data_IF_698355698947
#
_entry.id   IF_698355698947
#
_cell.length_a   1.000
_cell.length_b   1.000
_cell.length_c   1.000
_cell.angle_alpha   90.00
_cell.angle_beta   90.00
_cell.angle_gamma   90.00
#
_symmetry.space_group_name_H-M   'P 1'
#
loop_
_entity.id
_entity.type
_entity.pdbx_description
1 polymer ?
#
# COMPACT_ATOMS: atom_id res chain seq x y z
N UNK A 1 16.13 22.63 -12.85
CA UNK A 1 15.60 22.50 -10.96
C UNK A 1 14.10 22.21 -10.97
N UNK A 2 13.32 23.15 -10.88
CA UNK A 2 12.00 23.35 -10.87
C UNK A 2 11.37 22.04 -11.44
N UNK A 3 11.50 21.87 -12.78
CA UNK A 3 10.91 21.09 -13.15
C UNK A 3 11.40 19.54 -13.16
N UNK A 4 12.33 19.24 -12.69
CA UNK A 4 13.23 18.18 -11.86
C UNK A 4 12.61 17.44 -10.40
N UNK A 5 12.31 18.78 -9.68
CA UNK A 5 11.74 18.49 -8.45
C UNK A 5 10.03 18.00 -8.69
N UNK A 6 9.83 18.82 -9.30
CA UNK A 6 8.11 18.49 -9.96
C UNK A 6 7.80 16.96 -10.08
N UNK A 7 8.58 16.77 -10.88
CA UNK A 7 8.57 15.28 -11.87
C UNK A 7 8.72 14.51 -10.44
N UNK A 8 9.44 14.67 -9.64
CA UNK A 8 9.65 13.72 -8.75
C UNK A 8 9.10 13.99 -7.68
N UNK A 9 7.81 14.80 -6.97
CA UNK A 9 7.01 14.96 -6.39
C UNK A 9 5.68 14.26 -7.14
N UNK A 10 5.14 14.46 -7.96
CA UNK A 10 4.46 14.08 -9.01
C UNK A 10 4.69 12.45 -9.36
N UNK A 11 5.64 12.21 -9.06
CA UNK A 11 5.97 10.55 -8.99
C UNK A 11 6.24 9.61 -8.07
N UNK A 12 6.28 10.16 -6.86
CA UNK A 12 5.68 9.59 -5.62
C UNK A 12 4.43 9.84 -5.00
N UNK A 13 4.14 10.82 -5.62
CA UNK A 13 2.00 10.82 -5.52
C UNK A 13 1.69 9.72 -6.57
N UNK A 14 2.02 9.52 -7.51
CA UNK A 14 1.22 8.60 -8.93
C UNK A 14 1.96 7.31 -7.81
N UNK A 15 3.54 6.59 -7.35
CA UNK A 15 3.43 5.44 -7.09
C UNK A 15 2.09 5.30 -5.65
N UNK A 16 2.39 6.33 -4.78
CA UNK A 16 1.62 6.07 -3.68
C UNK A 16 0.05 5.89 -4.03
N UNK A 17 -0.22 6.59 -5.06
CA UNK A 17 -2.05 6.69 -5.29
C UNK A 17 -2.31 5.84 -5.62
N UNK A 18 -1.49 4.92 -7.38
CA UNK A 18 -1.97 3.89 -7.70
C UNK A 18 -1.60 2.38 -6.96
N UNK A 19 -0.72 2.66 -6.04
CA UNK A 19 -0.14 0.91 -4.89
C UNK A 19 -1.21 1.07 -3.55
N UNK A 20 -2.08 1.88 -3.06
CA UNK A 20 -2.83 2.54 -2.06
C UNK A 20 -4.34 1.62 -3.06
N UNK A 21 -4.42 2.18 -5.00
CA UNK A 21 -5.80 1.95 -5.10
C UNK A 21 -5.74 0.49 -5.31
N UNK A 22 -4.90 -0.24 -5.91
CA UNK A 22 -4.50 -1.48 -6.00
C UNK A 22 -4.42 -2.91 -4.71
N UNK A 23 -3.72 -1.87 -3.60
CA UNK A 23 -3.89 -2.74 -2.50
C UNK A 23 -5.13 -2.69 -1.77
N UNK A 24 -5.76 -1.55 -1.85
CA UNK A 24 -7.16 -2.05 -1.08
C UNK A 24 -7.88 -2.85 -2.03
N UNK A 25 -8.11 -3.01 -2.98
CA UNK A 25 -9.19 -3.98 -4.00
C UNK A 25 -8.27 -5.40 -3.87
N UNK A 26 -7.36 -5.51 -3.57
CA UNK A 26 -6.60 -6.87 -3.62
C UNK A 26 -7.18 -7.26 -2.50
N UNK A 27 -7.11 -6.16 -1.04
CA UNK A 27 -6.88 -6.58 0.76
C UNK A 27 -8.28 -6.91 0.97
N UNK A 28 -9.00 -6.24 0.18
CA UNK A 28 -10.62 -6.04 -0.24
C UNK A 28 -11.52 -7.94 -0.32
N UNK A 29 -10.63 -7.82 -1.65
CA UNK A 29 -10.73 -9.57 -2.54
C UNK A 29 -10.11 -10.49 -1.79
N UNK A 30 -8.80 -10.38 -0.93
CA UNK A 30 -8.10 -11.25 0.14
C UNK A 30 -8.88 -11.81 0.75
N UNK A 31 -9.03 -10.75 1.66
CA UNK A 31 -10.17 -11.11 2.96
C UNK A 31 -10.97 -11.32 2.90
N UNK A 32 -11.91 -11.74 1.63
CA UNK A 32 -13.83 -12.47 1.41
C UNK A 32 -13.38 -13.90 1.07
N UNK A 33 -12.22 -13.40 -0.21
CA UNK A 33 -12.03 -14.98 -0.38
C UNK A 33 -11.80 -16.06 1.01
N UNK A 34 -11.09 -15.36 1.66
CA UNK A 34 -9.96 -16.27 2.89
C UNK A 34 -10.91 -16.46 3.82
N UNK A 35 -12.00 -15.30 4.39
CA UNK A 35 -12.91 -15.74 5.20
C UNK A 35 -13.82 -16.56 4.84
N UNK A 36 -14.26 -17.28 3.82
CA UNK A 36 -15.19 -18.36 3.68
C UNK A 36 -13.99 -19.73 3.76
N UNK A 37 -12.98 -20.09 3.80
CA UNK A 37 -12.10 -20.78 3.87
C UNK A 37 -11.79 -21.03 5.41
N UNK A 38 -11.89 -21.84 5.83
CA UNK A 38 -11.65 -22.26 7.93
C UNK A 38 -10.29 -23.17 7.28
N UNK A 39 -9.98 -23.10 6.32
CA UNK A 39 -8.33 -23.48 6.07
C UNK A 39 -7.23 -23.37 6.41
N UNK A 40 -6.40 -24.53 7.21
CA UNK A 40 -5.15 -24.57 7.28
C UNK A 40 -4.06 -23.85 6.56
N UNK A 41 -4.70 -23.53 5.21
CA UNK A 41 -4.02 -22.68 4.01
C UNK A 41 -4.22 -21.13 4.45
N UNK A 42 -5.79 -20.71 4.66
CA UNK A 42 -5.47 -19.53 5.34
C UNK A 42 -4.60 -18.56 5.99
N UNK A 43 -4.07 -19.44 7.15
CA UNK A 43 -3.29 -19.02 8.55
C UNK A 43 -1.85 -18.82 7.74
N UNK A 44 -1.50 -19.47 6.44
CA UNK A 44 -0.39 -19.90 5.94
C UNK A 44 -0.50 -18.61 5.33
N UNK A 45 -1.13 -18.09 4.08
CA UNK A 45 -1.11 -16.81 3.47
C UNK A 45 -1.42 -15.95 4.45
N UNK A 46 -2.20 -15.53 5.75
CA UNK A 46 -2.32 -14.45 6.04
C UNK A 46 -0.53 -14.12 6.95
N UNK A 47 -0.19 -15.45 7.30
CA UNK A 47 1.43 -15.31 7.51
C UNK A 47 2.06 -14.72 7.04
N UNK A 48 1.81 -15.25 5.68
CA UNK A 48 2.74 -14.70 4.44
C UNK A 48 2.76 -13.38 4.25
N UNK A 49 1.19 -12.84 3.83
CA UNK A 49 0.95 -11.28 4.39
C UNK A 49 1.71 -10.49 5.38
N UNK A 50 1.62 -10.92 6.74
CA UNK A 50 2.26 -10.39 7.48
C UNK A 50 3.33 -10.20 7.69
N UNK A 51 4.30 -11.07 6.94
CA UNK A 51 5.68 -11.08 7.43
C UNK A 51 6.74 -10.02 6.75
N UNK A 52 5.95 -9.35 5.54
CA UNK A 52 6.72 -7.96 4.79
C UNK A 52 6.29 -6.97 6.09
N UNK A 53 5.89 -7.05 7.25
CA UNK A 53 6.08 -6.14 8.23
C UNK A 53 7.58 -6.68 9.41
N UNK A 54 7.70 -7.65 9.32
CA UNK A 54 8.99 -8.04 10.17
C UNK A 54 9.85 -8.00 9.60
N UNK A 55 10.25 -8.06 7.99
CA UNK A 55 11.26 -7.58 7.48
C UNK A 55 11.40 -6.75 6.65
N UNK A 56 12.90 -6.44 7.18
CA UNK A 56 13.73 -4.50 6.76
C UNK A 56 12.90 -4.83 5.28
N UNK A 57 12.67 -3.10 4.55
CA UNK A 57 12.37 -3.15 3.16
C UNK A 57 13.31 -3.28 2.82
N UNK A 58 14.49 -3.40 2.40
CA UNK A 58 16.14 -3.92 2.03
C UNK A 58 16.13 -5.18 1.48
N UNK A 59 15.49 -5.64 2.22
CA UNK A 59 15.77 -7.18 2.24
C UNK A 59 14.62 -7.66 1.12
N UNK A 60 13.56 -7.02 1.50
CA UNK A 60 11.91 -7.06 0.90
C UNK A 60 12.18 -6.98 -0.52
N UNK A 61 13.28 -5.65 -0.85
CA UNK A 61 13.62 -5.35 -1.91
C UNK A 61 14.38 -6.07 -2.94
N UNK A 62 15.67 -6.91 -1.95
CA UNK A 62 15.95 -7.89 -2.59
C UNK A 62 16.03 -9.16 -3.11
N UNK A 63 14.36 -9.67 -2.22
CA UNK A 63 13.96 -11.05 -2.52
C UNK A 63 13.37 -9.97 -3.84
N UNK A 64 12.16 -9.25 -4.00
CA UNK A 64 12.05 -8.77 -4.80
C UNK A 64 12.96 -8.64 -6.57
N UNK A 65 13.82 -8.73 -6.08
CA UNK A 65 14.47 -8.57 -7.49
C UNK A 65 15.21 -9.70 -7.51
N UNK A 66 15.32 -10.82 -7.01
CA UNK A 66 15.67 -12.33 -7.25
C UNK A 66 14.55 -13.41 -7.99
N UNK A 67 13.35 -12.45 -7.68
CA UNK A 67 12.20 -13.05 -8.65
C UNK A 67 12.04 -12.23 -10.05
N UNK A 68 11.50 -10.74 -9.88
CA UNK A 68 11.03 -10.02 -10.99
C UNK A 68 13.19 -9.79 -11.61
N UNK A 69 13.84 -10.04 -11.52
CA UNK A 69 14.84 -9.23 -11.73
C UNK A 69 15.02 -10.47 -13.60
N UNK A 70 15.68 -9.82 -14.07
CA UNK A 70 15.79 -10.32 -15.50
C UNK A 70 16.10 -11.98 -15.64
N UNK A 71 16.67 -12.62 -14.63
CA UNK A 71 17.59 -13.82 -14.34
C UNK A 71 16.26 -14.22 -13.19
N UNK A 72 15.42 -13.47 -12.75
CA UNK A 72 14.64 -14.12 -11.76
C UNK A 72 13.65 -15.05 -12.02
N UNK A 73 12.50 -15.92 -11.40
CA UNK A 73 11.69 -16.69 -11.74
C UNK A 73 10.88 -16.00 -12.65
N UNK A 74 10.02 -15.04 -12.45
CA UNK A 74 9.10 -14.53 -13.31
C UNK A 74 9.46 -12.92 -13.99
N UNK A 75 10.55 -12.72 -13.37
CA UNK A 75 11.12 -11.39 -14.07
C UNK A 75 11.78 -11.97 -15.75
N UNK A 76 12.36 -13.32 -15.87
CA UNK A 76 12.63 -13.79 -16.98
C UNK A 76 11.62 -14.16 -18.07
N UNK A 77 10.82 -14.73 -17.74
CA UNK A 77 9.42 -14.86 -18.11
C UNK A 77 8.64 -13.41 -18.78
N UNK A 78 8.81 -12.67 -17.74
CA UNK A 78 8.61 -10.78 -18.76
C UNK A 78 9.13 -10.71 -19.49
N UNK A 79 10.43 -10.96 -19.31
CA UNK A 79 11.52 -10.50 -20.50
C UNK A 79 11.29 -11.19 -21.46
N UNK A 80 11.27 -12.54 -21.40
CA UNK A 80 11.47 -13.61 -22.76
C UNK A 80 10.21 -13.08 -23.79
N UNK A 81 9.17 -13.24 -22.93
CA UNK A 81 7.68 -13.13 -24.15
C UNK A 81 6.93 -11.89 -24.11
N UNK A 82 7.82 -10.95 -22.97
CA UNK A 82 7.20 -9.40 -23.25
C UNK A 82 7.97 -8.19 -23.52
N UNK A 83 9.17 -8.78 -23.59
CA UNK A 83 10.30 -7.72 -23.62
C UNK A 83 10.29 -6.43 -22.30
N UNK A 84 9.30 -7.02 -20.87
CA UNK A 84 9.08 -5.87 -20.30
C UNK A 84 10.34 -6.51 -18.67
N UNK A 85 11.34 -5.63 -18.74
CA UNK A 85 11.90 -5.25 -17.46
C UNK A 85 11.09 -4.33 -16.50
N UNK A 86 11.13 -4.96 -15.08
CA UNK A 86 10.83 -4.73 -13.66
C UNK A 86 11.55 -3.68 -13.03
N UNK A 87 12.76 -4.57 -12.86
CA UNK A 87 13.76 -3.41 -12.44
C UNK A 87 13.97 -2.51 -13.11
N UNK A 88 14.56 -1.05 -12.49
CA UNK A 88 14.74 -0.02 -13.05
C UNK A 88 13.48 0.76 -14.16
N UNK A 89 12.50 0.49 -13.41
CA UNK A 89 11.33 1.08 -13.78
C UNK A 89 10.38 1.98 -12.52
N UNK A 90 9.91 2.95 -13.10
CA UNK A 90 8.23 3.71 -12.21
C UNK A 90 7.49 2.69 -11.55
N UNK A 91 7.23 1.82 -12.34
CA UNK A 91 6.15 0.86 -11.52
C UNK A 91 6.86 -0.18 -11.03
N UNK A 92 7.89 -0.36 -10.81
CA UNK A 92 8.96 -1.19 -9.78
C UNK A 92 8.56 -0.42 -8.31
N UNK A 93 8.46 0.62 -8.26
CA UNK A 93 7.99 1.58 -7.23
C UNK A 93 6.89 0.84 -6.65
N UNK A 94 5.52 0.86 -7.62
CA UNK A 94 4.34 0.76 -7.21
C UNK A 94 3.91 -0.76 -6.62
N UNK A 95 5.25 -1.47 -7.49
CA UNK A 95 4.93 -3.27 -6.79
C UNK A 95 5.73 -3.42 -5.53
N UNK A 96 7.04 -2.75 -4.83
CA UNK A 96 7.42 -2.22 -3.70
C UNK A 96 6.02 -1.85 -2.86
N UNK A 97 5.79 -0.32 -2.63
CA UNK A 97 5.29 0.09 -2.06
C UNK A 97 3.54 -0.75 -1.74
N UNK A 98 3.25 -1.14 -3.12
CA UNK A 98 2.30 -2.12 -2.43
C UNK A 98 2.30 -3.47 -1.96
N UNK A 99 3.62 -3.83 -2.15
CA UNK A 99 4.15 -5.43 -1.19
C UNK A 99 4.36 -4.81 0.03
N UNK A 100 4.73 -3.62 0.56
CA UNK A 100 4.77 -2.77 1.96
C UNK A 100 3.25 -2.93 2.62
N UNK A 101 2.39 -1.87 1.77
CA UNK A 101 1.40 -1.81 2.40
C UNK A 101 0.05 -2.51 2.46
N UNK A 102 0.48 -3.75 2.18
CA UNK A 102 -0.53 -4.67 1.77
C UNK A 102 -0.77 -5.73 3.31
N UNK A 103 0.04 -5.75 3.95
CA UNK A 103 -0.92 -6.24 5.40
C UNK A 103 -2.07 -4.95 6.32
N UNK A 104 -0.67 -3.59 6.08
CA UNK A 104 -1.66 -2.36 6.42
C UNK A 104 -3.05 -2.63 6.22
N UNK A 105 -3.39 -2.37 5.04
CA UNK A 105 -4.84 -2.79 4.17
C UNK A 105 -5.59 -4.13 4.45
N UNK A 106 -4.82 -5.20 4.56
CA UNK A 106 -5.68 -6.52 4.71
C UNK A 106 -5.97 -6.59 6.22
N UNK A 107 -4.97 -6.27 7.08
CA UNK A 107 -5.74 -6.36 8.55
C UNK A 107 -6.86 -5.21 8.48
N UNK A 108 -7.02 -3.76 8.01
CA UNK A 108 -7.53 -2.92 8.40
C UNK A 108 -9.13 -3.44 8.08
N UNK A 109 -9.26 -4.21 6.63
CA UNK A 109 -10.36 -4.71 5.92
C UNK A 109 -10.70 -5.93 7.12
N UNK A 110 -9.99 -7.14 7.40
CA UNK A 110 -10.34 -8.02 8.25
C UNK A 110 -10.60 -7.85 9.64
N UNK A 111 -10.07 -6.75 10.30
CA UNK A 111 -10.61 -5.99 11.27
C UNK A 111 -11.88 -5.52 10.96
N UNK A 112 -12.58 -4.85 10.01
CA UNK A 112 -13.99 -4.07 9.40
C UNK A 112 -14.24 -5.35 9.58
N UNK A 113 -14.29 -6.35 8.62
CA UNK A 113 -15.02 -7.66 8.74
C UNK A 113 -15.58 -8.66 9.81
N UNK A 114 -14.03 -8.33 10.54
CA UNK A 114 -14.67 -9.01 12.14
C UNK A 114 -15.56 -8.22 13.03
N UNK A 115 -15.47 -7.00 12.65
CA UNK A 115 -16.48 -6.51 13.87
C UNK A 115 -17.83 -6.77 13.57
N UNK A 116 -18.42 -6.78 11.96
CA UNK A 116 -19.93 -6.86 11.80
C UNK A 116 -20.14 -8.46 12.74
N UNK A 117 -21.86 -8.19 13.23
CA UNK A 117 -22.73 -8.71 13.44
C UNK A 117 -23.00 -9.68 12.42
N UNK A 118 -22.49 -11.07 12.27
CA UNK A 118 -23.07 -12.69 11.29
C UNK A 118 -24.40 -12.31 10.85
N UNK A 119 -25.52 -11.98 11.71
CA UNK A 119 -27.19 -11.73 11.38
C UNK A 119 -27.02 -10.72 9.86
N UNK A 120 -25.96 -10.33 9.66
CA UNK A 120 -26.09 -9.47 8.43
C UNK A 120 -25.98 -9.88 6.99
N UNK A 121 -25.17 -11.20 7.66
CA UNK A 121 -24.81 -11.91 6.15
C UNK A 121 -26.31 -13.58 6.63
N UNK A 122 -26.63 -13.36 7.63
CA UNK A 122 -27.55 -14.65 7.36
C UNK A 122 -28.93 -13.84 6.69
N UNK A 123 -29.43 -12.88 7.38
CA UNK A 123 -30.51 -12.31 6.75
C UNK A 123 -30.39 -11.84 5.13
N UNK A 124 -29.04 -11.58 4.66
CA UNK A 124 -28.80 -11.35 3.26
C UNK A 124 -29.34 -12.87 2.55
N UNK A 125 -28.45 -14.06 2.89
CA UNK A 125 -28.78 -15.10 2.32
C UNK A 125 -29.97 -15.42 2.35
N UNK A 126 -30.85 -15.52 3.43
CA UNK A 126 -32.43 -15.30 3.76
C UNK A 126 -33.23 -15.11 2.55
N UNK A 127 -32.83 -13.45 2.33
CA UNK A 127 -33.43 -12.87 1.30
C UNK A 127 -33.02 -13.30 0.07
N UNK A 128 -32.34 -14.62 -0.57
CA UNK A 128 -32.11 -14.77 -1.68
C UNK A 128 -30.57 -13.77 -2.42
N UNK A 129 -29.73 -13.24 -1.48
CA UNK A 129 -28.62 -12.48 -2.00
C UNK A 129 -27.53 -13.32 -2.14
N UNK A 130 -26.76 -13.45 -3.49
CA UNK A 130 -25.41 -13.93 -3.65
C UNK A 130 -24.73 -13.10 -3.13
N UNK A 131 -23.43 -14.28 -2.58
CA UNK A 131 -22.42 -13.54 -1.56
C UNK A 131 -21.86 -12.43 -2.04
N UNK A 132 -21.47 -12.07 -3.35
CA UNK A 132 -21.05 -10.81 -4.35
C UNK A 132 -22.14 -9.95 -4.08
N UNK A 133 -23.45 -9.65 -4.06
CA UNK A 133 -24.04 -8.76 -3.53
C UNK A 133 -24.53 -8.70 -2.00
N UNK A 134 -23.98 -9.66 -1.34
CA UNK A 134 -23.57 -9.60 0.51
C UNK A 134 -22.45 -8.37 0.03
N UNK A 135 -21.27 -8.85 -0.30
CA UNK A 135 -20.36 -8.42 -0.21
C UNK A 135 -20.43 -6.92 -0.64
N UNK A 136 -21.09 -6.86 -1.48
CA UNK A 136 -20.95 -4.95 -2.57
C UNK A 136 -22.47 -4.26 -1.38
N UNK A 137 -23.27 -4.78 -1.14
CA UNK A 137 -24.37 -4.26 -1.01
C UNK A 137 -24.54 -3.99 1.22
N UNK A 138 -24.05 -5.04 1.70
CA UNK A 138 -23.93 -5.22 2.96
C UNK A 138 -22.62 -5.02 3.50
N UNK A 139 -21.53 -5.98 2.57
CA UNK A 139 -20.19 -5.63 4.04
C UNK A 139 -19.36 -4.61 3.57
N UNK A 140 -19.40 -4.05 2.51
CA UNK A 140 -18.54 -2.93 2.26
C UNK A 140 -18.62 -1.34 2.52
N UNK A 141 -20.34 -1.54 2.56
CA UNK A 141 -20.73 0.34 3.01
C UNK A 141 -20.87 0.04 4.55
N UNK A 142 -20.28 -1.33 5.48
CA UNK A 142 -20.84 -0.77 6.80
C UNK A 142 -19.57 -0.90 6.75
N UNK A 143 -18.15 -1.78 6.53
CA UNK A 143 -16.92 -1.74 6.85
C UNK A 143 -15.89 -0.30 5.78
N UNK A 144 -17.11 0.81 5.26
CA UNK A 144 -15.85 1.60 4.61
C UNK A 144 -14.85 2.39 5.36
N UNK A 145 -15.42 2.93 6.72
CA UNK A 145 -14.54 3.45 7.18
C UNK A 145 -13.48 2.74 7.76
N UNK A 146 -13.23 1.71 8.10
CA UNK A 146 -11.95 0.78 7.95
C UNK A 146 -11.27 0.41 6.79
N UNK A 147 -12.19 0.80 5.85
CA UNK A 147 -11.08 0.39 4.59
C UNK A 147 -10.54 1.51 4.06
N UNK A 148 -10.97 3.39 4.46
CA UNK A 148 -11.11 4.52 4.61
C UNK A 148 -9.91 4.40 5.13
N UNK A 149 -9.65 4.21 6.76
CA UNK A 149 -8.04 4.23 7.49
C UNK A 149 -7.30 3.50 7.20
N UNK A 150 -7.64 1.98 6.13
CA UNK A 150 -6.25 1.00 5.85
C UNK A 150 -5.78 2.14 4.57
N UNK A 151 -6.77 2.73 3.65
CA UNK A 151 -6.08 3.71 3.01
C UNK A 151 -5.50 5.06 2.63
N UNK A 152 -6.10 5.66 4.18
CA UNK A 152 -4.95 6.50 4.61
C UNK A 152 -3.48 6.47 4.83
N UNK A 153 -3.86 5.16 5.83
CA UNK A 153 -2.46 4.10 6.10
C UNK A 153 -1.60 3.59 5.29
N UNK A 154 -2.09 3.21 4.54
CA UNK A 154 -1.13 2.91 3.66
C UNK A 154 -0.68 3.55 2.52
N UNK A 155 -1.88 5.00 2.34
CA UNK A 155 -1.29 5.80 1.76
C UNK A 155 0.19 6.94 2.11
N UNK A 156 0.21 7.22 3.72
CA UNK A 156 1.07 7.68 4.20
C UNK A 156 2.25 6.41 3.96
N UNK A 157 2.39 5.39 4.63
CA UNK A 157 3.39 4.27 3.97
C UNK A 157 4.23 4.32 3.24
N UNK A 158 3.16 4.23 1.70
CA UNK A 158 3.78 4.30 0.75
C UNK A 158 4.45 5.33 0.16
N UNK A 159 3.60 6.92 0.75
CA UNK A 159 4.91 7.99 0.82
C UNK A 159 6.41 7.90 0.77
N UNK A 160 6.38 7.03 2.19
CA UNK A 160 7.45 7.14 2.64
C UNK A 160 8.47 5.43 2.29
N UNK A 161 8.05 5.22 1.04
CA UNK A 161 8.97 4.25 1.13
C UNK A 161 10.37 4.40 0.30
N UNK A 162 11.18 3.62 0.78
CA UNK A 162 12.44 3.85 0.35
C UNK A 162 13.45 2.72 -0.14
N UNK A 163 13.59 1.83 0.91
CA UNK A 163 14.66 0.47 0.99
C UNK A 163 13.99 -0.62 -0.29
N UNK A 164 13.08 -0.86 -0.27
CA UNK A 164 12.34 -1.82 -0.93
C UNK A 164 12.38 -1.30 -2.72
N UNK A 165 12.16 0.22 -2.85
CA UNK A 165 12.31 1.09 -3.90
C UNK A 165 13.48 1.05 -4.58
N UNK A 166 14.16 2.25 -3.39
CA UNK A 166 15.60 2.14 -4.48
C UNK A 166 16.30 0.66 -4.63
N UNK A 167 16.09 -0.50 -3.67
CA UNK A 167 16.94 -1.78 -4.66
C UNK A 167 16.22 -2.26 -5.80
N UNK A 168 15.06 -2.43 -6.21
CA UNK A 168 14.16 -2.67 -7.12
C UNK A 168 14.17 -1.70 -8.42
N UNK A 169 13.91 -0.29 -7.76
CA UNK A 169 13.69 0.76 -9.23
C UNK A 169 15.20 1.57 -9.17
N UNK A 170 15.63 1.32 -8.42
CA UNK A 170 16.72 2.46 -8.15
C UNK A 170 16.52 3.80 -8.17
N UNK A 171 17.61 4.30 -8.44
CA UNK A 171 17.61 5.90 -7.94
C UNK A 171 17.86 6.81 -9.24
N UNK A 172 17.33 6.94 -9.95
CA UNK A 172 17.40 7.52 -11.49
C UNK A 172 16.73 8.56 -11.59
N UNK A 173 17.59 9.71 -11.31
CA UNK A 173 16.65 11.67 -11.17
C UNK A 173 15.77 11.22 -12.72
N UNK A 174 15.03 11.67 -12.40
CA UNK A 174 13.46 12.05 -13.66
C UNK A 174 12.69 11.18 -13.99
N UNK A 175 12.78 9.68 -13.27
CA UNK A 175 12.51 8.37 -14.12
C UNK A 175 12.15 7.30 -12.89
N UNK A 176 13.05 7.16 -11.71
CA UNK A 176 12.57 6.54 -10.68
C UNK A 176 12.98 7.12 -9.54
N UNK A 177 13.39 8.32 -9.12
CA UNK A 177 13.88 8.75 -8.10
C UNK A 177 12.65 9.49 -7.07
N UNK A 178 11.94 8.52 -5.76
CA UNK A 178 11.10 9.06 -5.52
C UNK A 178 11.61 10.71 -4.06
N UNK A 179 10.40 11.08 -3.39
CA UNK A 179 10.89 12.53 -2.65
C UNK A 179 11.90 11.86 -1.81
N UNK A 180 11.46 10.84 -1.25
CA UNK A 180 12.34 9.57 -0.21
C UNK A 180 13.95 9.44 -0.48
N UNK A 181 14.11 9.10 -2.01
CA UNK A 181 15.07 8.67 -2.49
C UNK A 181 16.11 10.66 -2.97
N UNK A 182 15.32 11.38 -3.37
CA UNK A 182 15.98 13.21 -3.33
C UNK A 182 16.36 12.98 -2.10
N UNK A 183 16.16 13.68 -1.31
CA UNK A 183 16.39 13.18 0.29
C UNK A 183 17.76 12.63 0.58
N UNK A 184 17.55 11.20 0.10
CA UNK A 184 18.96 10.40 1.06
C UNK A 184 20.12 11.23 0.18
N UNK A 185 19.73 10.96 -1.60
CA UNK A 185 21.18 11.50 -2.36
C UNK A 185 21.38 12.63 -2.07
N UNK A 186 20.73 13.99 -1.86
CA UNK A 186 20.99 15.33 -1.38
C UNK A 186 21.97 15.24 -0.27
N UNK A 187 21.50 14.56 0.93
CA UNK A 187 22.29 14.21 2.09
C UNK A 187 23.35 13.64 1.96
N UNK A 188 23.63 12.35 1.21
CA UNK A 188 25.35 12.08 0.63
C UNK A 188 26.18 13.13 0.38
N UNK A 189 25.28 13.76 -0.71
CA UNK A 189 26.62 14.64 -1.50
C UNK A 189 26.28 16.48 -0.92
N UNK A 190 25.60 16.01 0.27
CA UNK A 190 26.28 17.59 0.96
C UNK A 190 24.67 18.76 0.55
N UNK A 191 24.05 17.98 -0.50
CA UNK A 191 23.07 19.34 -0.69
C UNK A 191 21.86 19.48 0.43
N UNK A 192 22.41 20.15 1.25
CA UNK A 192 21.55 19.99 2.52
C UNK A 192 20.55 21.55 2.03
N UNK A 193 20.50 21.87 1.17
CA UNK A 193 19.35 23.16 0.30
C UNK A 193 17.81 22.33 -0.21
N UNK A 194 18.16 21.64 -1.04
CA UNK A 194 17.64 20.13 -2.20
C UNK A 194 17.03 18.61 -0.68
N UNK A 195 18.13 18.64 0.13
CA UNK A 195 17.34 17.45 1.37
C UNK A 195 16.20 18.70 1.65
N UNK A 196 16.61 19.36 2.41
CA UNK A 196 15.60 20.86 3.48
C UNK A 196 14.16 20.88 2.35
N UNK A 197 14.28 20.90 1.20
CA UNK A 197 13.37 21.66 -0.20
C UNK A 197 12.29 20.39 0.21
N UNK A 198 12.78 18.93 0.01
CA UNK A 198 12.15 17.77 -0.03
C UNK A 198 11.67 17.20 1.27
N UNK A 199 12.11 17.80 2.55
CA UNK A 199 11.94 17.48 3.76
C UNK A 199 10.96 18.02 4.14
N UNK A 200 10.41 19.41 3.92
CA UNK A 200 9.05 20.40 4.17
C UNK A 200 8.39 20.02 3.53
N UNK A 201 8.37 19.52 2.04
CA UNK A 201 7.36 19.25 1.33
C UNK A 201 6.49 17.76 2.07
N UNK A 202 7.67 16.32 2.26
CA UNK A 202 7.05 15.23 2.40
C UNK A 202 6.40 15.43 4.07
N UNK A 203 7.01 16.34 5.05
CA UNK A 203 6.48 16.91 6.27
C UNK A 203 4.86 17.70 5.93
N UNK A 204 4.88 18.65 5.25
CA UNK A 204 3.50 19.54 4.85
C UNK A 204 2.21 18.03 4.20
N UNK A 205 2.63 16.83 3.30
CA UNK A 205 1.90 16.18 2.29
C UNK A 205 1.32 14.95 3.67
N UNK A 206 2.33 15.00 5.05
CA UNK A 206 1.89 13.64 5.80
C UNK A 206 1.39 14.54 6.72
N UNK A 207 1.42 15.73 7.41
CA UNK A 207 0.28 16.59 8.19
C UNK A 207 -0.67 16.21 7.44
N UNK A 208 -1.17 17.04 6.51
CA UNK A 208 -2.28 17.04 5.83
C UNK A 208 -3.42 15.74 5.94
N UNK A 209 -2.64 14.54 5.03
CA UNK A 209 -2.68 12.95 5.40
C UNK A 209 -3.35 13.04 7.01
N UNK A 210 -2.88 13.50 8.07
CA UNK A 210 -2.93 12.94 9.21
C UNK A 210 -3.96 13.92 9.93
N UNK A 211 -4.37 15.18 9.04
CA UNK A 211 -5.29 16.01 9.54
C UNK A 211 -6.56 15.53 8.56
N UNK A 212 -6.82 14.61 7.20
CA UNK A 212 -8.03 14.20 7.16
C UNK A 212 -8.18 13.13 7.82
N UNK A 213 -7.19 12.09 8.08
CA UNK A 213 -7.52 11.03 9.08
C UNK A 213 -8.29 11.59 10.30
N UNK A 214 -7.61 12.48 11.09
CA UNK A 214 -8.24 12.86 12.37
C UNK A 214 -9.47 13.29 12.01
N UNK A 215 -9.55 14.40 10.79
CA UNK A 215 -11.62 14.67 10.58
C UNK A 215 -11.96 13.17 10.35
N UNK A 216 -11.20 12.71 9.69
CA UNK A 216 -12.69 11.14 8.95
C UNK A 216 -12.77 10.76 10.71
N UNK A 217 -12.02 10.19 11.13
CA UNK A 217 -12.76 9.70 12.59
C UNK A 217 -12.58 10.60 13.77
N UNK A 218 -12.78 11.44 14.22
CA UNK A 218 -13.24 12.46 15.30
C UNK A 218 -14.56 11.95 15.71
N UNK A 219 -15.53 12.01 14.57
CA UNK A 219 -16.57 11.56 15.46
C UNK A 219 -16.86 10.03 16.49
N UNK A 220 -16.18 8.89 16.00
CA UNK A 220 -16.09 8.03 16.77
C UNK A 220 -15.19 8.45 18.15
N UNK A 221 -14.23 8.62 18.20
CA UNK A 221 -14.09 9.36 19.34
C UNK A 221 -15.00 9.64 20.41
N UNK A 222 -15.14 10.97 20.05
CA UNK A 222 -16.32 11.45 20.69
C UNK A 222 -17.68 10.90 21.48
N UNK A 223 -18.18 9.74 20.71
CA UNK A 223 -18.64 9.17 20.56
C UNK A 223 -18.37 7.73 21.82
N UNK A 224 -17.69 7.42 21.85
CA UNK A 224 -17.08 6.64 22.88
C UNK A 224 -16.99 7.04 24.54
N UNK A 225 -16.23 8.08 24.76
CA UNK A 225 -16.45 9.10 25.49
C UNK A 225 -17.85 9.44 26.13
N UNK A 226 -19.06 9.58 25.08
CA UNK A 226 -20.02 10.31 25.70
C UNK A 226 -21.04 9.11 26.09
N UNK A 227 -20.85 7.50 26.59
CA UNK A 227 -21.30 6.39 27.49
C UNK A 227 -20.20 5.95 28.03
#
# INVERSE_FOLDING_TARGET
>A
MISLNLKIILLTLKIAIISTLLVTIVSVLLVWLLDRNNSKLKNIFEMLINLSLFISPSVLGYILILILGKRGVVGAILYKYFDISVIFSWWAGIITAFIVTLPLMYNSVKMGMASLNPVYFEAGREAGASELQILRLITLPLIKRNILAGMVLSFGRAMGEFGATLMLAGNIPGRTQTISMAIYSASESGDTKTANFFLVIILLISFIIMMIYNYLFKKERDNIWKK
#
